data_IF_424077198464
#
_entry.id   IF_424077198464
#
_cell.length_a   1.000
_cell.length_b   1.000
_cell.length_c   1.000
_cell.angle_alpha   90.00
_cell.angle_beta   90.00
_cell.angle_gamma   90.00
#
_symmetry.space_group_name_H-M   'P 1'
#
loop_
_entity.id
_entity.type
_entity.pdbx_description
1 polymer ?
#
# COMPACT_ATOMS: atom_id res chain seq x y z
N UNK A 1 -14.14 6.08 -0.26
CA UNK A 1 -12.95 5.54 -0.32
C UNK A 1 -12.06 4.65 -1.70
N UNK A 2 -11.22 4.90 -1.82
CA UNK A 2 -10.90 4.90 -3.03
C UNK A 2 -9.24 3.68 -2.73
N UNK A 3 -9.30 2.14 -3.80
CA UNK A 3 -8.04 1.49 -3.31
C UNK A 3 -7.83 1.12 -5.08
N UNK A 4 -6.95 1.03 -4.84
CA UNK A 4 -6.16 0.31 -6.36
C UNK A 4 -5.05 -1.08 -6.05
N UNK A 5 -5.61 -1.90 -6.83
CA UNK A 5 -5.57 -3.54 -6.35
C UNK A 5 -4.45 -4.08 -7.69
N UNK A 6 -3.24 -4.76 -7.38
CA UNK A 6 -2.68 -5.40 -8.53
C UNK A 6 -2.37 -6.82 -8.30
N UNK A 7 -2.31 -7.59 -8.98
CA UNK A 7 -1.49 -8.86 -8.89
C UNK A 7 -0.49 -9.10 -9.71
N UNK A 8 1.14 -9.62 -9.49
CA UNK A 8 1.73 -10.24 -10.51
C UNK A 8 2.18 -11.15 -10.14
N UNK A 9 2.64 -12.59 -11.24
CA UNK A 9 3.02 -13.26 -11.24
C UNK A 9 4.73 -13.58 -12.44
N UNK A 10 6.02 -13.52 -11.70
CA UNK A 10 6.86 -14.06 -12.71
C UNK A 10 6.91 -15.99 -12.99
N UNK A 11 6.64 -16.01 -13.90
CA UNK A 11 7.25 -17.65 -14.55
C UNK A 11 5.50 -18.10 -14.48
N UNK A 12 4.41 -17.45 -14.62
CA UNK A 12 3.11 -17.71 -14.53
C UNK A 12 2.74 -18.97 -15.36
N UNK A 13 2.36 -19.88 -14.81
CA UNK A 13 2.30 -21.46 -15.06
C UNK A 13 3.50 -22.27 -15.47
N UNK A 14 4.11 -21.78 -14.81
CA UNK A 14 5.52 -22.51 -14.99
C UNK A 14 5.97 -22.80 -13.47
N UNK A 15 6.99 -24.17 -13.74
CA UNK A 15 7.77 -24.77 -12.44
C UNK A 15 8.42 -23.67 -12.04
N UNK A 16 8.34 -23.42 -10.21
CA UNK A 16 9.23 -22.18 -9.90
C UNK A 16 8.41 -20.94 -9.88
N UNK A 17 7.16 -20.53 -10.11
CA UNK A 17 6.35 -19.43 -10.82
C UNK A 17 6.50 -18.65 -8.84
N UNK A 18 6.09 -17.55 -9.04
CA UNK A 18 6.34 -16.49 -7.82
C UNK A 18 4.95 -15.16 -8.15
N UNK A 19 4.79 -15.64 -7.10
CA UNK A 19 3.41 -14.21 -7.34
C UNK A 19 3.05 -13.40 -6.10
N UNK A 20 3.09 -12.18 -6.17
CA UNK A 20 3.04 -11.18 -5.26
C UNK A 20 1.60 -10.22 -5.44
N UNK A 21 1.09 -9.35 -4.74
CA UNK A 21 -0.06 -8.82 -4.67
C UNK A 21 0.04 -7.41 -4.04
N UNK A 22 -0.80 -6.37 -4.18
CA UNK A 22 -0.49 -5.07 -3.40
C UNK A 22 -1.69 -4.55 -3.31
N UNK A 23 -2.26 -3.68 -2.40
CA UNK A 23 -3.16 -2.85 -2.45
C UNK A 23 -2.48 -1.19 -1.90
N UNK A 24 -3.15 -0.03 -2.68
CA UNK A 24 -2.28 0.85 -3.05
C UNK A 24 -4.01 2.05 -2.42
N UNK A 25 -3.87 2.45 -1.76
CA UNK A 25 -4.69 3.65 -1.09
C UNK A 25 -4.26 5.03 -1.42
N UNK A 26 -4.60 5.44 -2.44
CA UNK A 26 -4.24 6.80 -2.92
C UNK A 26 -3.98 8.07 -1.43
N UNK A 27 -5.77 8.25 -1.27
CA UNK A 27 -5.72 8.77 -0.15
C UNK A 27 -5.48 8.70 1.41
N UNK A 28 -4.51 7.40 1.81
CA UNK A 28 -4.57 6.85 3.07
C UNK A 28 -3.27 5.83 2.58
N UNK A 29 -1.92 6.67 1.81
CA UNK A 29 -0.69 5.98 1.83
C UNK A 29 -0.32 5.30 2.80
N UNK A 30 -0.19 5.52 3.70
CA UNK A 30 0.30 4.50 5.35
C UNK A 30 -0.70 3.62 5.22
N UNK A 31 -1.76 3.12 4.48
CA UNK A 31 -2.72 1.73 4.59
C UNK A 31 -2.31 0.73 3.75
N UNK A 32 -1.30 1.48 2.93
CA UNK A 32 -0.70 0.71 0.96
C UNK A 32 0.15 -0.36 1.88
N UNK A 33 0.03 -1.58 1.13
CA UNK A 33 1.13 -2.75 1.23
C UNK A 33 0.90 -3.55 0.07
N UNK A 34 2.25 -4.53 -0.01
CA UNK A 34 2.12 -5.32 -0.84
C UNK A 34 2.79 -6.75 -0.17
N UNK A 35 2.60 -7.81 -0.53
CA UNK A 35 2.76 -9.30 -0.14
C UNK A 35 3.20 -10.35 -1.15
N UNK A 36 3.33 -10.98 -0.82
CA UNK A 36 3.79 -12.46 -1.72
C UNK A 36 2.57 -13.31 -1.64
N UNK A 37 2.67 -14.13 -2.84
CA UNK A 37 1.11 -15.16 -1.99
C UNK A 37 2.14 -16.07 -1.30
N UNK A 38 1.11 -17.31 -0.24
CA UNK A 38 2.21 -17.96 0.63
C UNK A 38 2.73 -19.15 -0.43
N UNK A 39 3.99 -19.90 0.26
CA UNK A 39 4.48 -21.02 -1.05
C UNK A 39 3.84 -21.92 -1.10
N UNK A 40 2.88 -22.20 -0.14
CA UNK A 40 2.20 -23.62 -0.12
C UNK A 40 0.21 -23.47 -1.26
N UNK A 41 0.25 -22.03 -1.68
CA UNK A 41 -0.74 -21.67 -2.40
C UNK A 41 -0.17 -21.72 -3.89
N UNK A 42 -1.30 -21.65 -4.95
CA UNK A 42 -1.66 -21.18 -6.26
C UNK A 42 -0.73 -20.39 -6.28
N UNK A 43 0.61 -20.17 -6.98
CA UNK A 43 1.68 -19.61 -7.55
C UNK A 43 0.80 -18.64 -8.95
N UNK A 44 -0.10 -18.16 -9.02
CA UNK A 44 -0.94 -17.61 -10.14
C UNK A 44 -1.22 -16.38 -10.47
N UNK A 45 -1.23 -15.78 -11.85
CA UNK A 45 -1.65 -14.22 -11.67
C UNK A 45 -3.03 -14.04 -11.19
N UNK A 46 -3.99 -14.89 -11.37
CA UNK A 46 -5.30 -14.84 -10.89
C UNK A 46 -5.91 -14.84 -9.45
N UNK A 47 -4.65 -15.57 -8.78
CA UNK A 47 -4.62 -15.90 -7.32
C UNK A 47 -3.70 -14.17 -6.90
N UNK A 48 -2.84 -14.03 -6.93
CA UNK A 48 -2.48 -12.71 -7.15
C UNK A 48 -3.54 -11.25 -7.03
N UNK A 49 -3.90 -11.45 -8.03
CA UNK A 49 -5.50 -10.20 -8.11
C UNK A 49 -6.20 -10.30 -6.79
N UNK A 50 -6.77 -11.42 -6.95
CA UNK A 50 -7.84 -11.73 -6.21
C UNK A 50 -7.31 -11.66 -4.26
N UNK A 51 -6.13 -12.01 -4.51
CA UNK A 51 -5.19 -11.50 -3.12
C UNK A 51 -4.93 -9.81 -3.26
N UNK A 52 -5.11 -9.31 -3.86
CA UNK A 52 -4.97 -8.22 -4.27
C UNK A 52 -6.16 -7.37 -3.46
N UNK A 53 -6.93 -7.54 -3.85
CA UNK A 53 -8.67 -7.47 -3.46
C UNK A 53 -8.82 -7.66 -2.15
N UNK A 54 -8.37 -9.16 -1.39
CA UNK A 54 -8.60 -9.81 -0.60
C UNK A 54 -7.91 -8.44 0.83
N UNK A 55 -6.39 -8.10 0.54
CA UNK A 55 -5.68 -6.99 1.19
C UNK A 55 -6.48 -6.08 1.27
N UNK A 56 -7.07 -5.34 0.17
CA UNK A 56 -7.54 -3.94 0.66
C UNK A 56 -9.11 -3.76 1.13
N UNK A 57 -9.73 -5.67 1.07
CA UNK A 57 -10.98 -4.78 1.83
C UNK A 57 -10.69 -5.27 2.96
N UNK A 58 -9.83 -6.49 3.47
CA UNK A 58 -9.66 -6.87 4.91
C UNK A 58 -8.81 -5.24 5.50
N UNK A 59 -7.75 -5.18 5.07
CA UNK A 59 -7.38 -3.32 6.07
C UNK A 59 -7.80 -2.51 6.04
N UNK A 60 -9.20 -2.44 5.04
CA UNK A 60 -10.56 -1.52 5.87
C UNK A 60 -11.21 -1.89 6.71
N UNK A 61 -11.44 -3.67 6.66
CA UNK A 61 -12.31 -4.25 8.22
C UNK A 61 -11.58 -4.13 9.12
N UNK A 62 -10.34 -4.31 9.47
CA UNK A 62 -9.55 -4.44 10.36
C UNK A 62 -9.03 -2.86 10.47
N UNK A 63 -9.30 -1.64 10.03
CA UNK A 63 -9.47 -0.39 10.86
C UNK A 63 -10.81 -0.08 11.20
N UNK A 64 -11.77 -0.78 10.90
CA UNK A 64 -13.33 -0.36 11.10
C UNK A 64 -13.87 0.60 10.29
N UNK A 65 -13.31 0.66 9.05
CA UNK A 65 -13.87 1.80 8.03
C UNK A 65 -14.81 1.47 7.13
N UNK A 66 -15.37 0.70 7.22
CA UNK A 66 -16.89 -0.20 7.02
C UNK A 66 -17.68 0.88 6.65
N UNK A 67 -18.17 1.88 6.88
CA UNK A 67 -19.34 2.99 6.72
C UNK A 67 -19.12 4.05 5.57
N UNK A 68 -18.29 3.24 4.89
CA UNK A 68 -17.91 3.95 3.33
C UNK A 68 -18.55 3.37 2.00
N UNK A 69 -18.36 4.27 1.27
CA UNK A 69 -18.73 4.09 -0.48
C UNK A 69 -17.40 3.71 -1.23
N UNK A 70 -17.13 2.27 -0.82
CA UNK A 70 -15.79 1.86 -1.38
C UNK A 70 -16.01 1.59 -2.68
N UNK A 71 -14.33 2.08 -3.65
CA UNK A 71 -14.36 1.92 -4.96
C UNK A 71 -12.82 0.98 -5.25
N UNK A 72 -13.14 -0.06 -5.58
CA UNK A 72 -11.88 -0.85 -6.30
C UNK A 72 -11.83 -0.69 -7.40
N UNK A 73 -9.99 -0.56 -8.01
CA UNK A 73 -9.86 -0.34 -8.87
C UNK A 73 -8.86 -1.47 -9.28
N UNK A 74 -9.09 -2.09 -10.46
CA UNK A 74 -8.38 -3.15 -10.84
C UNK A 74 -8.64 -3.37 -12.16
N UNK A 75 -7.07 -3.55 -12.82
CA UNK A 75 -6.98 -3.80 -14.23
C UNK A 75 -7.26 -5.73 -14.63
N UNK A 76 -7.87 -6.34 -13.44
CA UNK A 76 -8.11 -7.83 -13.61
C UNK A 76 -9.38 -8.02 -13.95
N UNK A 77 -9.91 -7.98 -15.20
CA UNK A 77 -11.87 -8.28 -15.52
C UNK A 77 -11.85 -9.44 -15.43
N UNK A 78 -10.46 -10.62 -15.10
CA UNK A 78 -11.08 -11.34 -14.53
C UNK A 78 -11.73 -11.59 -12.80
N UNK A 79 -10.87 -10.65 -11.76
CA UNK A 79 -11.03 -11.02 -10.60
C UNK A 79 -12.46 -9.90 -10.60
N UNK A 80 -12.67 -9.24 -11.42
CA UNK A 80 -13.98 -8.23 -11.06
C UNK A 80 -15.17 -9.21 -11.79
N UNK A 81 -14.73 -9.97 -12.75
CA UNK A 81 -15.67 -10.81 -13.26
C UNK A 81 -16.31 -11.75 -12.01
N UNK A 82 -15.65 -12.23 -11.28
CA UNK A 82 -15.40 -13.32 -9.77
C UNK A 82 -16.26 -13.02 -9.15
N UNK A 83 -15.96 -11.36 -8.83
CA UNK A 83 -16.78 -11.07 -7.69
C UNK A 83 -18.40 -10.26 -8.28
N UNK A 84 -18.49 -10.23 -9.51
CA UNK A 84 -19.70 -9.31 -9.72
C UNK A 84 -20.45 -10.48 -10.84
N UNK A 85 -20.19 -10.55 -12.25
CA UNK A 85 -20.89 -11.06 -12.93
C UNK A 85 -20.87 -12.30 -12.76
N UNK A 86 -20.02 -13.36 -12.34
CA UNK A 86 -20.21 -14.90 -12.44
C UNK A 86 -20.38 -14.99 -11.10
N UNK A 87 -20.82 -14.53 -9.97
CA UNK A 87 -20.18 -14.66 -8.61
C UNK A 87 -21.90 -15.82 -8.38
N UNK A 88 -23.29 -14.77 -8.88
CA UNK A 88 -24.39 -15.16 -8.35
C UNK A 88 -24.62 -16.28 -9.24
N UNK A 89 -24.13 -16.90 -10.57
CA UNK A 89 -24.59 -18.00 -11.01
C UNK A 89 -23.86 -19.03 -10.88
N UNK A 90 -22.43 -18.87 -9.85
CA UNK A 90 -21.42 -20.01 -9.01
C UNK A 90 -22.36 -20.57 -8.04
N UNK A 91 -22.68 -19.48 -7.26
CA UNK A 91 -23.45 -19.67 -6.13
C UNK A 91 -24.66 -20.83 -6.29
N UNK A 92 -25.80 -20.34 -7.28
CA UNK A 92 -26.92 -20.87 -7.46
C UNK A 92 -26.24 -22.27 -8.29
N UNK A 93 -25.36 -22.75 -8.43
CA UNK A 93 -24.89 -23.94 -9.44
C UNK A 93 -24.10 -25.01 -7.91
N UNK A 94 -23.65 -24.35 -7.07
CA UNK A 94 -23.18 -25.30 -6.05
C UNK A 94 -21.22 -24.54 -6.38
N UNK A 95 -21.03 -23.39 -6.66
CA UNK A 95 -19.71 -23.06 -7.00
C UNK A 95 -19.08 -24.08 -7.87
N UNK A 96 -20.15 -24.48 -9.36
CA UNK A 96 -19.53 -25.17 -10.07
C UNK A 96 -19.96 -24.15 -11.51
N UNK A 97 -18.49 -24.23 -12.03
CA UNK A 97 -18.56 -23.63 -13.46
C UNK A 97 -19.74 -24.03 -14.76
N UNK A 98 -20.01 -23.28 -15.98
CA UNK A 98 -21.04 -23.87 -16.45
C UNK A 98 -20.73 -25.37 -16.82
N UNK A 99 -19.40 -25.50 -17.42
CA UNK A 99 -18.88 -26.83 -17.53
C UNK A 99 -19.08 -28.06 -16.64
N UNK A 100 -19.36 -27.53 -15.30
CA UNK A 100 -19.52 -28.57 -13.94
C UNK A 100 -18.56 -29.03 -13.22
N UNK A 101 -17.21 -27.92 -13.90
CA UNK A 101 -16.05 -28.08 -13.02
C UNK A 101 -16.40 -27.19 -11.78
N UNK A 102 -15.17 -27.06 -10.58
CA UNK A 102 -15.35 -26.28 -9.32
C UNK A 102 -14.63 -25.19 -10.21
N UNK A 103 -15.19 -23.52 -9.55
CA UNK A 103 -14.78 -22.85 -9.55
C UNK A 103 -13.42 -22.77 -9.05
N UNK A 104 -12.81 -22.24 -9.49
CA UNK A 104 -11.22 -21.83 -9.16
C UNK A 104 -10.76 -20.67 -7.88
N UNK A 105 -10.00 -20.99 -6.77
CA UNK A 105 -9.60 -19.35 -6.00
C UNK A 105 -11.32 -19.31 -5.36
N UNK A 106 -11.94 -20.32 -5.09
CA UNK A 106 -13.33 -20.21 -4.48
C UNK A 106 -13.54 -19.66 -2.91
N UNK A 107 -12.05 -20.13 -2.32
CA UNK A 107 -11.61 -19.54 -1.20
C UNK A 107 -11.76 -17.93 -0.90
N UNK A 108 -11.05 -17.35 -1.58
CA UNK A 108 -10.31 -16.15 -1.71
C UNK A 108 -11.54 -15.06 -1.90
N UNK A 109 -12.74 -15.50 -3.18
CA UNK A 109 -13.57 -15.41 -3.70
C UNK A 109 -15.08 -15.34 -2.03
N UNK A 110 -15.19 -16.29 -1.40
CA UNK A 110 -15.88 -16.42 -0.42
C UNK A 110 -15.77 -15.34 0.39
N UNK A 111 -14.35 -15.39 0.58
CA UNK A 111 -13.59 -14.33 2.08
C UNK A 111 -13.87 -12.77 1.20
N UNK A 112 -13.57 -12.52 0.39
CA UNK A 112 -13.76 -11.12 -0.38
C UNK A 112 -15.32 -10.93 -0.08
N UNK A 113 -16.35 -11.67 -0.49
CA UNK A 113 -17.85 -11.06 -0.66
C UNK A 113 -18.58 -11.39 0.90
N UNK A 114 -17.68 -11.58 1.39
CA UNK A 114 -18.26 -12.08 2.53
C UNK A 114 -17.74 -10.46 3.53
N UNK A 115 -16.65 -10.11 3.42
CA UNK A 115 -16.29 -9.28 3.90
C UNK A 115 -16.68 -7.83 3.27
N UNK A 116 -16.92 -7.92 1.59
CA UNK A 116 -17.66 -7.11 0.81
C UNK A 116 -18.85 -6.47 1.48
N UNK A 117 -19.85 -7.65 1.74
CA UNK A 117 -21.22 -7.36 2.63
C UNK A 117 -20.97 -6.31 3.61
N UNK A 118 -19.98 -6.10 4.53
CA UNK A 118 -20.08 -5.26 5.59
C UNK A 118 -20.18 -4.08 4.88
N UNK A 119 -19.71 -3.48 4.33
CA UNK A 119 -19.69 -2.49 3.46
C UNK A 119 -20.78 -1.81 3.11
N UNK A 120 -20.76 -0.21 3.68
CA UNK A 120 -22.19 0.81 3.45
C UNK A 120 -22.34 0.83 1.88
N UNK A 121 -21.83 0.52 0.75
CA UNK A 121 -21.76 -0.03 -0.67
C UNK A 121 -20.27 0.35 -1.23
N UNK A 122 -20.01 -1.02 -1.78
CA UNK A 122 -18.81 -1.13 -2.83
C UNK A 122 -19.46 -1.26 -4.16
N UNK A 123 -18.39 -0.67 -5.22
CA UNK A 123 -17.97 -1.58 -6.43
C UNK A 123 -16.83 -1.24 -7.22
N UNK A 124 -17.08 -1.64 -8.28
CA UNK A 124 -15.66 -2.29 -9.10
C UNK A 124 -15.40 -1.57 -10.26
N UNK A 125 -13.91 -0.76 -10.62
CA UNK A 125 -14.13 -0.30 -11.88
C UNK A 125 -12.72 -0.83 -12.40
N UNK A 126 -12.86 -0.76 -13.48
CA UNK A 126 -11.74 -1.42 -14.60
C UNK A 126 -11.07 -0.34 -14.94
N UNK A 127 -9.93 -0.68 -14.96
CA UNK A 127 -8.67 0.30 -15.26
C UNK A 127 -8.00 -0.08 -16.18
N UNK A 128 -7.65 0.03 -17.13
CA UNK A 128 -6.67 -0.24 -18.49
C UNK A 128 -5.38 0.13 -18.15
N UNK A 129 -4.59 -1.39 -18.01
CA UNK A 129 -3.21 -1.27 -17.78
C UNK A 129 -2.82 -0.67 -18.94
N UNK A 130 -1.28 -0.64 -18.35
CA UNK A 130 -0.19 0.42 -19.09
C UNK A 130 -0.80 1.53 -20.33
N UNK A 131 -1.42 2.06 -19.74
CA UNK A 131 -2.00 3.28 -20.85
C UNK A 131 -0.71 4.32 -20.57
N UNK A 132 0.24 4.24 -20.15
CA UNK A 132 1.68 5.73 -20.22
C UNK A 132 1.13 6.54 -19.51
N UNK A 133 -0.09 6.66 -18.61
CA UNK A 133 -0.09 7.38 -16.91
C UNK A 133 -0.28 8.99 -18.02
N UNK A 134 -1.25 8.58 -18.52
CA UNK A 134 -2.01 9.66 -18.69
C UNK A 134 -2.60 10.75 -18.47
N UNK A 135 -3.61 9.58 -17.60
CA UNK A 135 -4.68 10.04 -16.63
C UNK A 135 -4.17 9.82 -15.21
N UNK A 136 -5.32 10.20 -14.45
CA UNK A 136 -4.67 10.16 -13.11
C UNK A 136 -5.29 8.65 -12.26
N UNK A 137 -6.02 7.83 -13.37
CA UNK A 137 -6.46 6.19 -12.40
C UNK A 137 -5.34 5.58 -13.08
N UNK A 138 -5.00 5.96 -14.24
CA UNK A 138 -3.60 5.06 -14.77
C UNK A 138 -2.25 4.99 -14.35
N UNK A 139 -2.19 6.44 -13.31
CA UNK A 139 -0.80 6.65 -12.71
C UNK A 139 -1.14 5.91 -11.36
N UNK A 140 -1.97 5.88 -10.91
CA UNK A 140 -2.39 5.18 -9.72
C UNK A 140 -2.11 3.78 -9.56
N UNK A 141 -2.94 2.96 -10.79
CA UNK A 141 -2.75 1.84 -11.51
C UNK A 141 -1.29 1.40 -11.34
N UNK A 142 -0.43 2.31 -12.07
CA UNK A 142 1.04 2.32 -12.34
C UNK A 142 1.83 2.04 -10.95
N UNK A 143 1.35 2.49 -9.96
CA UNK A 143 1.67 2.54 -8.36
C UNK A 143 1.77 1.26 -7.79
N UNK A 144 0.59 0.79 -8.25
CA UNK A 144 0.54 -0.37 -7.37
C UNK A 144 0.44 -1.33 -8.10
N UNK A 145 0.81 -1.94 -9.58
CA UNK A 145 1.66 -2.57 -10.38
C UNK A 145 2.78 -2.68 -9.91
N UNK A 146 3.75 -1.59 -9.96
CA UNK A 146 4.95 -1.66 -9.64
C UNK A 146 5.09 -1.96 -7.94
N UNK A 147 4.64 -1.47 -7.11
CA UNK A 147 4.17 -2.29 -5.52
C UNK A 147 4.38 -3.93 -5.87
N UNK A 148 3.40 -4.63 -6.81
CA UNK A 148 3.06 -5.56 -6.90
C UNK A 148 4.17 -6.52 -7.22
N UNK A 149 5.21 -5.74 -8.88
CA UNK A 149 6.51 -6.46 -9.13
C UNK A 149 7.11 -6.75 -8.40
N UNK A 150 7.63 -5.59 -8.04
CA UNK A 150 9.06 -5.14 -6.53
C UNK A 150 8.86 -6.49 -5.64
N UNK A 151 7.64 -6.61 -5.10
CA UNK A 151 7.16 -7.41 -3.89
C UNK A 151 7.72 -8.67 -4.46
N UNK A 152 7.51 -9.23 -5.63
CA UNK A 152 7.53 -10.88 -6.51
C UNK A 152 9.35 -10.87 -6.99
N UNK A 153 9.73 -9.37 -7.51
CA UNK A 153 11.55 -9.67 -7.43
C UNK A 153 12.37 -9.14 -6.20
N UNK A 154 11.89 -9.49 -4.97
CA UNK A 154 12.55 -9.39 -3.78
C UNK A 154 12.90 -8.06 -3.05
N UNK A 155 11.83 -7.20 -3.88
CA UNK A 155 12.53 -5.88 -3.73
C UNK A 155 11.10 -4.87 -2.66
N UNK A 156 11.73 -5.34 -1.10
CA UNK A 156 10.50 -5.14 0.05
C UNK A 156 11.07 -2.76 -0.04
N UNK A 157 10.76 -2.25 -1.31
CA UNK A 157 10.44 -1.25 -0.99
C UNK A 157 9.03 -0.95 -1.04
N UNK A 158 8.83 -0.57 0.73
CA UNK A 158 7.54 0.37 1.02
C UNK A 158 7.54 1.44 -0.25
N UNK A 159 6.19 1.78 -0.66
CA UNK A 159 5.87 2.75 -2.07
C UNK A 159 6.60 4.23 -1.28
N UNK A 160 7.34 4.59 -2.15
CA UNK A 160 7.94 6.14 -1.73
C UNK A 160 6.27 7.39 -1.39
N UNK A 161 5.74 6.78 -0.49
CA UNK A 161 4.61 7.18 -0.06
C UNK A 161 4.57 8.58 0.79
N UNK A 162 4.52 9.78 0.51
CA UNK A 162 4.60 11.01 0.89
C UNK A 162 4.11 10.89 2.29
N UNK A 163 4.84 10.33 3.60
CA UNK A 163 4.07 10.35 4.58
C UNK A 163 3.50 11.72 5.49
N UNK A 164 2.02 12.11 5.16
CA UNK A 164 1.58 13.16 5.79
C UNK A 164 1.51 13.06 7.21
N UNK A 165 2.20 14.05 7.69
CA UNK A 165 2.36 13.52 8.99
C UNK A 165 0.89 13.85 9.70
N UNK A 166 0.06 15.09 8.85
CA UNK A 166 -1.28 15.67 9.18
C UNK A 166 -2.04 14.35 10.22
N UNK A 167 -2.28 13.21 9.31
CA UNK A 167 -2.89 11.99 9.66
C UNK A 167 -2.93 11.54 10.49
N UNK A 168 -1.17 11.32 11.09
CA UNK A 168 -0.49 11.05 12.33
C UNK A 168 -0.69 11.80 13.62
N UNK A 169 -0.52 13.16 12.87
CA UNK A 169 -0.31 14.28 14.04
C UNK A 169 -1.33 15.78 13.70
N UNK A 170 -2.72 15.63 13.76
CA UNK A 170 -3.84 16.82 13.54
C UNK A 170 -3.03 18.11 13.98
N UNK A 171 -2.55 19.03 12.90
CA UNK A 171 -2.16 20.43 13.49
C UNK A 171 -0.43 20.12 13.71
N UNK A 172 0.48 19.05 13.10
CA UNK A 172 1.59 19.18 12.43
C UNK A 172 2.09 19.85 11.81
N UNK A 173 2.80 21.03 11.49
CA UNK A 173 3.06 21.51 9.68
C UNK A 173 4.24 20.66 9.12
N UNK A 174 4.47 19.75 9.87
CA UNK A 174 5.41 18.91 8.78
C UNK A 174 4.49 17.75 7.89
N UNK A 175 5.57 17.93 6.65
CA UNK A 175 5.10 17.17 5.37
C UNK A 175 6.55 16.85 5.77
N UNK A 176 6.57 15.12 5.01
CA UNK A 176 7.29 14.11 4.81
C UNK A 176 6.96 13.67 3.63
N UNK A 177 8.00 14.70 2.23
CA UNK A 177 7.57 13.68 1.18
C UNK A 177 9.27 13.43 1.01
N UNK A 178 9.09 12.56 -0.12
CA UNK A 178 10.43 11.64 -0.67
C UNK A 178 11.33 11.33 0.67
N UNK A 179 12.70 11.12 -0.26
CA UNK A 179 13.46 10.32 0.91
C UNK A 179 14.60 9.33 0.60
N UNK A 180 15.33 8.84 0.85
CA UNK A 180 16.30 7.67 0.48
C UNK A 180 15.95 6.45 1.01
N UNK A 181 15.19 5.15 0.05
CA UNK A 181 14.28 4.23 0.70
C UNK A 181 15.07 3.21 1.25
N UNK A 182 16.30 3.34 1.54
CA UNK A 182 17.35 2.22 1.77
C UNK A 182 17.57 2.78 3.24
N UNK A 183 17.84 1.39 4.22
CA UNK A 183 17.60 2.15 5.74
C UNK A 183 19.27 2.58 5.87
N UNK A 184 20.17 2.18 5.14
CA UNK A 184 21.28 2.72 5.79
C UNK A 184 21.77 4.05 5.26
N UNK A 185 21.25 4.39 4.02
CA UNK A 185 20.89 5.58 3.00
C UNK A 185 20.63 6.90 3.98
N UNK A 186 18.92 6.66 5.14
CA UNK A 186 18.46 7.04 5.60
C UNK A 186 18.88 7.64 6.90
N UNK A 187 20.24 6.55 7.42
CA UNK A 187 20.62 6.56 8.51
C UNK A 187 21.79 7.55 8.66
N UNK A 188 22.53 7.61 7.26
CA UNK A 188 23.84 8.19 7.00
C UNK A 188 23.17 9.95 6.80
N UNK A 189 21.74 9.87 6.32
CA UNK A 189 20.85 11.42 5.83
C UNK A 189 21.24 12.19 7.41
N UNK A 190 20.13 11.07 8.20
CA UNK A 190 20.02 11.86 9.31
C UNK A 190 21.16 12.27 10.02
N UNK A 191 21.99 11.51 10.90
CA UNK A 191 23.39 11.89 10.84
C UNK A 191 24.17 12.89 10.39
N UNK A 192 24.25 12.70 8.57
CA UNK A 192 24.72 14.40 8.35
C UNK A 192 23.68 15.45 8.70
N UNK A 193 22.58 15.59 8.94
CA UNK A 193 22.04 16.42 8.77
C UNK A 193 21.92 16.51 10.39
N UNK A 194 22.07 16.16 11.52
CA UNK A 194 22.03 16.06 12.90
C UNK A 194 23.59 17.14 13.35
N UNK A 195 24.57 16.81 12.62
CA UNK A 195 25.69 17.92 12.80
C UNK A 195 25.48 19.30 12.73
N UNK A 196 24.58 19.49 11.90
CA UNK A 196 24.34 21.12 11.68
C UNK A 196 23.52 21.48 12.61
N UNK A 197 22.49 20.91 13.07
CA UNK A 197 21.39 21.52 14.61
C UNK A 197 21.59 21.70 15.38
N UNK A 198 20.76 23.09 16.17
CA UNK A 198 21.16 23.57 17.59
C UNK A 198 20.16 22.58 18.23
N UNK A 199 20.34 22.04 19.57
CA UNK A 199 20.39 21.44 20.76
C UNK A 199 18.86 21.66 20.80
N UNK A 200 18.44 22.82 21.12
CA UNK A 200 17.47 23.48 21.81
C UNK A 200 15.81 23.28 21.49
N UNK A 201 15.74 23.06 19.96
CA UNK A 201 14.69 22.95 19.27
C UNK A 201 13.71 21.88 19.23
N UNK A 202 13.99 20.95 20.15
CA UNK A 202 12.87 19.49 20.04
C UNK A 202 11.45 19.32 20.55
N UNK A 203 10.32 19.72 19.71
CA UNK A 203 9.56 19.79 20.51
C UNK A 203 8.97 18.06 20.82
N UNK A 204 8.25 17.73 21.56
CA UNK A 204 8.20 16.17 21.86
C UNK A 204 7.26 15.80 20.61
N UNK A 205 6.11 16.73 20.16
CA UNK A 205 5.61 16.20 19.27
C UNK A 205 5.99 16.09 17.52
N UNK A 206 7.12 16.55 17.42
CA UNK A 206 8.28 16.76 16.38
C UNK A 206 8.61 15.01 16.59
N UNK A 207 9.22 14.84 17.57
CA UNK A 207 9.77 13.27 18.18
C UNK A 207 9.04 12.39 18.08
N UNK A 208 8.05 12.44 18.42
CA UNK A 208 6.94 11.35 18.32
C UNK A 208 6.69 11.02 16.61
N UNK A 209 6.60 12.06 15.56
CA UNK A 209 6.48 12.26 14.46
C UNK A 209 7.11 11.30 14.07
N UNK A 210 8.79 12.03 13.93
CA UNK A 210 9.72 11.17 13.45
C UNK A 210 10.24 9.28 13.87
N UNK A 211 9.87 9.44 15.34
CA UNK A 211 10.18 7.87 15.52
C UNK A 211 8.45 6.79 14.83
N UNK A 212 7.72 7.51 14.56
CA UNK A 212 6.26 6.88 14.13
C UNK A 212 7.15 6.86 12.42
N UNK A 213 7.59 7.93 11.64
CA UNK A 213 8.18 7.75 10.53
C UNK A 213 8.98 6.80 10.44
N UNK A 214 10.00 6.66 11.22
CA UNK A 214 10.95 5.55 11.31
C UNK A 214 10.68 4.63 11.30
N UNK A 215 9.90 4.10 12.36
CA UNK A 215 8.96 3.11 12.21
C UNK A 215 8.47 2.08 11.28
N UNK A 216 7.48 3.39 10.98
CA UNK A 216 6.77 3.34 8.86
C UNK A 216 7.61 2.74 8.21
N UNK A 217 9.02 3.66 8.22
CA UNK A 217 10.00 2.62 7.01
C UNK A 217 10.98 1.78 6.96
N UNK A 218 10.37 1.16 8.16
CA UNK A 218 11.94 -0.01 8.95
C UNK A 218 12.99 0.81 9.47
N UNK A 219 13.03 2.14 10.05
CA UNK A 219 14.24 2.18 10.34
C UNK A 219 14.43 2.41 11.65
N UNK A 220 15.45 1.71 11.98
CA UNK A 220 15.62 1.02 13.54
C UNK A 220 16.51 2.58 14.05
N UNK A 221 16.47 3.44 14.80
CA UNK A 221 17.02 4.06 15.18
C UNK A 221 17.59 4.18 16.44
N UNK A 222 18.97 4.37 17.42
CA UNK A 222 19.22 4.33 18.82
C UNK A 222 18.64 5.44 19.14
N UNK A 223 18.55 5.08 20.30
CA UNK A 223 17.81 6.34 20.97
C UNK A 223 18.52 7.95 20.81
N UNK A 224 19.79 7.72 20.86
CA UNK A 224 20.69 8.73 20.83
C UNK A 224 20.48 9.39 19.51
N UNK A 225 20.11 8.77 18.56
CA UNK A 225 20.06 9.52 17.20
C UNK A 225 18.45 10.47 16.92
N UNK A 226 17.56 9.93 17.94
CA UNK A 226 16.13 10.29 17.72
C UNK A 226 16.63 11.56 19.08
N UNK A 227 16.81 11.71 19.74
CA UNK A 227 16.69 12.61 20.73
C UNK A 227 17.84 13.95 20.29
N UNK A 228 18.46 14.04 19.20
CA UNK A 228 19.09 14.98 18.70
C UNK A 228 18.68 15.76 17.10
N UNK A 229 17.20 15.09 16.74
CA UNK A 229 16.82 15.57 15.76
C UNK A 229 15.65 16.64 15.83
N UNK A 230 15.91 17.65 15.18
CA UNK A 230 14.58 18.61 15.50
C UNK A 230 13.60 18.82 14.95
N UNK A 231 14.10 19.78 13.65
CA UNK A 231 12.91 19.63 12.78
C UNK A 231 13.24 18.98 11.08
N UNK A 232 12.12 17.96 10.79
CA UNK A 232 12.18 17.47 9.31
C UNK A 232 11.04 17.94 8.53
N UNK A 233 11.98 19.03 7.67
CA UNK A 233 11.16 19.57 6.60
C UNK A 233 10.87 18.86 5.06
N UNK A 234 9.81 18.86 4.34
CA UNK A 234 9.75 18.41 3.13
C UNK A 234 9.81 19.40 1.68
N UNK A 235 10.42 19.95 1.05
CA UNK A 235 10.22 20.68 -0.32
C UNK A 235 10.62 19.72 -1.33
N UNK A 236 10.18 20.23 -2.85
CA UNK A 236 10.16 19.31 -4.07
C UNK A 236 10.65 18.22 -3.95
N UNK A 237 10.39 17.32 -3.17
CA UNK A 237 10.44 15.79 -3.33
C UNK A 237 11.90 15.57 -2.55
N UNK A 238 12.32 16.22 -1.97
CA UNK A 238 13.36 15.67 -0.82
C UNK A 238 13.79 16.35 0.48
N UNK A 239 13.84 15.30 1.62
CA UNK A 239 13.79 15.72 3.22
C UNK A 239 15.22 17.00 3.13
N UNK A 240 14.52 18.14 3.47
CA UNK A 240 15.09 18.80 4.46
C UNK A 240 15.16 19.14 5.78
N UNK A 241 16.27 19.18 6.53
CA UNK A 241 16.07 19.55 7.70
C UNK A 241 16.33 20.84 7.81
N UNK A 242 15.33 21.79 8.75
CA UNK A 242 15.64 22.88 8.63
C UNK A 242 15.67 23.33 10.25
N UNK A 243 16.51 24.40 10.71
CA UNK A 243 16.64 24.71 11.63
C UNK A 243 15.83 26.17 11.59
N UNK A 244 14.63 25.92 12.80
CA UNK A 244 13.52 26.74 13.01
C UNK A 244 14.66 27.76 13.49
N UNK A 245 14.76 29.30 12.69
CA UNK A 245 14.69 29.97 13.32
C UNK A 245 13.72 30.36 14.54
N UNK A 246 14.82 31.27 15.75
CA UNK A 246 14.37 31.71 16.93
C UNK A 246 12.92 33.07 16.04
N UNK A 247 11.96 32.72 15.98
CA UNK A 247 11.11 33.95 16.13
C UNK A 247 11.38 34.82 17.27
N UNK A 248 11.84 36.17 17.01
CA UNK A 248 12.30 37.00 17.79
C UNK A 248 10.77 37.85 18.65
#
# INVERSE_FOLDING_TARGET
MRVFTDGSCTGNGRKGAKAGYAAWFPDHPTWSSSHRVPDDEDQTNNRAELSAIRLAVKTLEDRGELDCDLVVYSDSEYSINCLTSWLTGWMNRGWKTAAGKDVLHQDLIKEITTTLSKFKSHRFVHVKAHTGGLDELSKQNAVVDKMAQDIVNGITSKPDVPVVVDELFPGCPLRIMGGPTQQKDIVAWIRSSLDTLDKELIDKHLYKAFVELCKARDVNLTRQVISKTPVIRAERGHLQIDTVDKAE
#
